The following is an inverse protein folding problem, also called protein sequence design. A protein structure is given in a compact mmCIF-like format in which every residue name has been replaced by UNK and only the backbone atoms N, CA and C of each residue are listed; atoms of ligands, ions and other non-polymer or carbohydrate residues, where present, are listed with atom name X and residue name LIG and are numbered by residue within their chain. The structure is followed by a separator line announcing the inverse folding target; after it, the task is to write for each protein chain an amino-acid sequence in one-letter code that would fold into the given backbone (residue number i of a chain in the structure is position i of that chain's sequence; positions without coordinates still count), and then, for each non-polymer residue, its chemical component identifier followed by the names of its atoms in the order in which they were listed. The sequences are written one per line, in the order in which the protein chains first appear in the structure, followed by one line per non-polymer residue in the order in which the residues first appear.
data_IF_956425825645
#
_entry.id   IF_956425825645
#
_cell.length_a   1.000
_cell.length_b   1.000
_cell.length_c   1.000
_cell.angle_alpha   90.00
_cell.angle_beta   90.00
_cell.angle_gamma   90.00
#
_symmetry.space_group_name_H-M   'P 1'
#
loop_
_entity.id
_entity.type
_entity.pdbx_description
1 polymer ?
#
# COMPACT_ATOMS: atom_id res chain seq x y z
N UNK A 1 15.68 -7.04 2.27
CA UNK A 1 16.05 -5.43 2.43
C UNK A 1 17.24 -5.02 3.54
N UNK A 2 18.40 -4.67 3.10
CA UNK A 2 19.34 -4.10 4.00
C UNK A 2 19.59 -2.88 3.82
N UNK A 3 19.62 -2.01 4.86
CA UNK A 3 19.36 -0.96 5.33
C UNK A 3 20.68 -0.05 5.32
N UNK A 4 21.41 1.00 4.13
CA UNK A 4 22.53 1.96 4.69
C UNK A 4 22.74 3.03 5.01
N UNK A 5 21.30 3.57 5.78
CA UNK A 5 21.76 4.39 6.05
C UNK A 5 20.16 4.67 7.72
N UNK A 6 20.54 5.68 8.53
CA UNK A 6 20.03 5.73 10.05
C UNK A 6 18.52 6.06 9.73
N UNK A 7 17.04 5.79 10.37
CA UNK A 7 16.09 6.71 10.23
C UNK A 7 15.45 6.31 8.67
N UNK A 8 15.82 4.90 8.25
CA UNK A 8 14.86 4.00 7.07
C UNK A 8 13.69 3.74 7.55
N UNK A 9 12.42 4.51 7.02
CA UNK A 9 11.09 3.78 7.60
C UNK A 9 10.90 3.35 6.55
N UNK A 10 9.87 2.08 6.39
CA UNK A 10 8.65 1.36 5.12
C UNK A 10 7.59 1.79 5.75
N UNK A 11 6.19 1.78 4.99
CA UNK A 11 5.31 1.77 5.14
C UNK A 11 4.56 0.02 4.89
N UNK A 12 4.24 -0.80 5.86
CA UNK A 12 3.51 -1.96 5.51
C UNK A 12 2.08 -2.08 5.13
N UNK A 13 1.49 -2.86 4.46
CA UNK A 13 0.62 -2.67 4.52
C UNK A 13 -0.33 -4.14 4.46
N UNK A 14 0.37 -5.27 4.88
CA UNK A 14 0.42 -6.35 4.85
C UNK A 14 -0.03 -7.67 3.75
N UNK A 15 0.00 -8.53 3.70
CA UNK A 15 -0.05 -10.05 2.97
C UNK A 15 -1.29 -9.60 2.15
N UNK A 16 -1.30 -10.61 1.09
CA UNK A 16 -2.65 -11.19 -0.15
C UNK A 16 -3.62 -9.63 -0.21
N UNK A 17 -2.98 -8.43 0.51
CA UNK A 17 -4.54 -7.63 0.09
C UNK A 17 -3.96 -6.54 -1.55
N UNK A 18 -5.15 -7.15 -2.23
CA UNK A 18 -5.78 -6.59 -4.01
C UNK A 18 -5.47 -4.73 -3.99
N UNK A 19 -5.31 -4.33 -2.64
CA UNK A 19 -5.39 -2.81 -2.55
C UNK A 19 -5.04 -2.37 -0.79
N UNK A 20 -3.56 -1.41 -1.18
CA UNK A 20 -3.06 -1.05 -0.20
C UNK A 20 -3.31 0.60 0.06
N UNK A 21 -4.24 0.83 1.49
CA UNK A 21 -5.02 1.61 1.99
C UNK A 21 -4.01 2.31 3.26
N UNK A 22 -4.08 3.69 2.64
CA UNK A 22 -3.20 4.41 3.52
C UNK A 22 -3.57 4.44 4.71
N UNK A 23 -4.47 4.31 5.56
CA UNK A 23 -5.16 4.17 6.67
C UNK A 23 -5.05 3.31 7.28
N UNK A 24 -4.43 1.74 6.48
CA UNK A 24 -4.14 0.72 7.59
C UNK A 24 -2.26 0.84 7.00
N UNK A 25 -1.65 1.96 7.10
CA UNK A 25 0.09 1.23 7.19
C UNK A 25 -0.12 1.65 8.16
N UNK A 26 1.45 0.46 8.41
CA UNK A 26 2.40 0.31 9.56
C UNK A 26 3.76 0.93 9.08
N UNK A 27 4.46 1.18 10.32
CA UNK A 27 5.85 2.14 10.12
C UNK A 27 6.36 1.28 10.71
N UNK A 28 7.27 0.75 9.97
CA UNK A 28 8.35 0.11 10.38
C UNK A 28 9.63 0.51 10.21
N UNK A 29 10.16 0.92 11.20
CA UNK A 29 11.44 1.33 11.48
C UNK A 29 12.52 0.79 11.41
N UNK A 30 13.97 1.41 10.60
CA UNK A 30 15.00 0.89 10.81
C UNK A 30 16.06 1.80 10.68
N UNK A 31 17.31 1.29 11.00
CA UNK A 31 18.90 2.21 10.84
C UNK A 31 19.90 1.00 10.33
N UNK A 32 21.10 1.79 10.65
CA UNK A 32 21.97 1.04 9.42
C UNK A 32 22.61 0.20 9.68
N UNK A 33 22.62 -1.27 8.99
CA UNK A 33 23.29 -2.25 9.24
C UNK A 33 21.54 -3.48 9.35
N UNK A 34 20.49 -2.84 9.77
CA UNK A 34 19.38 -3.47 9.75
C UNK A 34 19.13 -4.32 8.63
N UNK A 35 18.23 -5.26 9.06
CA UNK A 35 18.20 -6.80 7.82
C UNK A 35 16.74 -6.76 7.94
N UNK A 36 16.34 -6.51 6.80
CA UNK A 36 14.50 -6.88 7.32
C UNK A 36 14.27 -7.94 5.74
N UNK A 37 13.46 -9.04 6.55
CA UNK A 37 13.28 -10.30 5.79
C UNK A 37 11.40 -10.28 5.18
N UNK A 38 11.19 -10.13 4.27
CA UNK A 38 9.53 -10.16 4.07
C UNK A 38 9.05 -10.98 2.82
N UNK A 39 8.08 -11.89 3.22
CA UNK A 39 7.60 -12.95 2.05
C UNK A 39 7.57 -11.93 0.86
N UNK A 40 7.75 -12.47 -0.75
CA UNK A 40 7.61 -12.02 -2.02
C UNK A 40 6.43 -11.01 -2.29
N UNK A 41 5.24 -11.96 -1.97
CA UNK A 41 3.74 -10.61 -1.71
C UNK A 41 3.45 -9.95 -0.95
N UNK A 42 4.44 -9.86 0.47
CA UNK A 42 4.72 -8.63 1.09
C UNK A 42 4.24 -7.08 0.53
N UNK A 43 3.25 -6.12 0.89
CA UNK A 43 3.17 -4.97 0.14
C UNK A 43 3.75 -3.96 1.01
N UNK A 44 4.59 -3.35 0.38
CA UNK A 44 5.26 -1.96 1.37
C UNK A 44 5.82 -0.76 0.10
N UNK A 45 5.50 0.48 0.77
CA UNK A 45 6.05 1.49 0.03
C UNK A 45 7.04 2.10 0.73
N UNK A 46 8.50 2.86 -0.12
CA UNK A 46 9.05 3.99 0.72
C UNK A 46 8.10 4.81 1.00
N UNK A 47 9.05 5.91 2.53
CA UNK A 47 8.38 6.78 3.10
C UNK A 47 9.01 8.00 2.01
N UNK A 48 8.61 9.25 1.77
CA UNK A 48 9.19 10.44 0.92
C UNK A 48 10.50 10.65 2.00
N UNK A 49 11.98 10.89 1.09
CA UNK A 49 12.58 11.59 2.35
C UNK A 49 13.18 12.97 1.61
N UNK A 50 13.52 13.30 2.57
CA UNK A 50 14.46 15.31 1.94
C UNK A 50 15.37 14.74 1.29
N UNK A 51 16.37 13.82 1.44
CA UNK A 51 17.82 12.97 1.10
C UNK A 51 17.49 11.62 0.32
N UNK A 52 18.18 11.21 -0.06
CA UNK A 52 18.77 9.91 -1.28
C UNK A 52 18.79 9.02 0.14
N UNK A 53 17.91 7.99 0.14
CA UNK A 53 17.76 6.83 1.25
C UNK A 53 18.16 5.72 0.34
N UNK A 54 19.22 4.89 0.97
CA UNK A 54 19.35 3.88 0.10
C UNK A 54 19.73 2.34 0.99
N UNK A 55 18.76 1.68 0.35
CA UNK A 55 18.95 -0.03 0.71
C UNK A 55 18.83 -0.91 -0.38
N UNK A 56 19.25 -2.15 0.31
CA UNK A 56 20.11 -3.08 -0.62
C UNK A 56 18.61 -4.05 -0.75
N UNK A 57 18.19 -4.14 -2.07
CA UNK A 57 17.13 -5.51 -2.42
C UNK A 57 17.65 -6.81 -2.68
N UNK A 58 17.69 -8.19 -1.51
CA UNK A 58 17.94 -9.29 -2.36
C UNK A 58 17.22 -9.96 -2.37
N UNK A 59 16.72 -11.03 -3.47
CA UNK A 59 15.60 -11.72 -3.42
C UNK A 59 15.70 -13.46 -3.36
N UNK A 60 15.49 -14.14 -2.71
CA UNK A 60 15.94 -15.55 -2.46
C UNK A 60 14.52 -15.82 -3.25
N UNK A 61 15.44 -16.53 -4.01
CA UNK A 61 14.58 -17.88 -5.02
C UNK A 61 14.27 -18.98 -5.16
N UNK A 62 13.53 -19.84 -5.62
CA UNK A 62 13.61 -21.33 -5.67
C UNK A 62 14.76 -21.70 -6.85
N UNK A 63 15.61 -22.68 -6.25
CA UNK A 63 15.95 -23.50 -7.70
C UNK A 63 15.36 -23.82 -8.88
N UNK A 64 15.41 -23.21 -9.75
CA UNK A 64 14.52 -23.92 -10.94
C UNK A 64 13.33 -22.87 -11.22
N UNK A 65 13.39 -21.76 -10.71
CA UNK A 65 12.05 -20.67 -10.81
C UNK A 65 12.53 -19.85 -11.89
N UNK A 66 12.07 -20.01 -13.05
CA UNK A 66 12.14 -18.76 -14.02
C UNK A 66 11.09 -17.76 -14.00
N UNK A 67 12.12 -16.71 -13.22
CA UNK A 67 11.52 -15.11 -13.15
C UNK A 67 11.32 -14.65 -14.72
N UNK A 68 9.50 -14.59 -14.41
CA UNK A 68 9.62 -13.14 -15.96
C UNK A 68 10.56 -11.89 -15.86
N UNK A 69 10.60 -11.85 -17.21
CA UNK A 69 11.94 -11.02 -17.69
C UNK A 69 11.39 -9.31 -16.90
N UNK A 70 10.11 -9.33 -16.67
CA UNK A 70 9.55 -8.14 -15.73
C UNK A 70 8.84 -8.47 -14.35
N UNK A 71 10.41 -8.62 -13.52
CA UNK A 71 9.61 -9.45 -12.28
C UNK A 71 10.12 -7.49 -10.95
N UNK A 72 9.51 -6.45 -11.79
CA UNK A 72 9.21 -5.62 -11.13
C UNK A 72 8.70 -5.40 -9.46
N UNK A 73 9.16 -5.42 -8.28
CA UNK A 73 8.15 -5.46 -7.51
C UNK A 73 7.03 -5.19 -7.75
N UNK A 74 5.53 -5.32 -7.99
CA UNK A 74 4.86 -4.94 -7.99
C UNK A 74 4.12 -3.91 -6.52
N UNK A 75 4.43 -2.44 -7.70
CA UNK A 75 3.74 -1.28 -6.69
C UNK A 75 2.49 -1.45 -6.51
N UNK A 76 2.00 -1.79 -5.91
CA UNK A 76 0.41 -2.06 -5.52
C UNK A 76 -0.09 -0.53 -5.45
N UNK A 77 -0.94 0.00 -6.16
CA UNK A 77 -1.42 1.50 -6.16
C UNK A 77 -2.08 1.51 -4.60
N UNK A 78 -1.41 2.66 -4.06
CA UNK A 78 -1.66 3.10 -2.49
C UNK A 78 -3.12 4.09 -2.60
N UNK A 79 -4.11 3.24 -1.84
CA UNK A 79 -5.09 4.31 -2.04
C UNK A 79 -5.24 5.14 -0.69
N UNK A 80 -5.70 6.21 -1.24
CA UNK A 80 -5.64 7.15 0.20
C UNK A 80 -7.66 7.82 0.43
N UNK A 81 -7.65 6.66 1.56
CA UNK A 81 -9.10 6.85 2.31
C UNK A 81 -9.05 7.94 3.84
N UNK A 82 -8.10 8.73 3.80
CA UNK A 82 -8.33 9.19 4.99
C UNK A 82 -9.69 10.23 4.48
N UNK A 83 -10.13 10.36 5.74
CA UNK A 83 -11.58 10.85 5.57
C UNK A 83 -11.58 12.55 5.47
N UNK A 84 -10.28 13.21 5.48
CA UNK A 84 -10.36 14.56 4.32
C UNK A 84 -10.50 13.98 2.81
N UNK A 85 -11.78 13.39 2.17
CA UNK A 85 -11.90 14.14 1.20
C UNK A 85 -11.99 15.78 1.02
N UNK A 86 -11.28 15.56 -0.11
CA UNK A 86 -11.15 17.13 -0.22
C UNK A 86 -12.52 17.72 -0.43
N UNK A 87 -13.14 18.82 -0.35
CA UNK A 87 -14.57 18.89 -0.19
C UNK A 87 -15.38 19.04 -1.67
N UNK A 88 -14.09 18.99 -2.80
CA UNK A 88 -14.44 19.42 -4.31
C UNK A 88 -14.39 17.90 -4.72
N UNK A 89 -14.03 17.22 -4.05
CA UNK A 89 -14.22 15.36 -4.87
C UNK A 89 -15.71 15.10 -5.21
N UNK A 90 -16.19 14.97 -6.37
CA UNK A 90 -17.38 14.66 -6.36
C UNK A 90 -17.94 13.43 -6.45
N UNK A 91 -16.84 12.25 -6.14
CA UNK A 91 -16.78 11.03 -5.95
C UNK A 91 -15.88 10.48 -4.55
N UNK A 92 -16.21 9.62 -3.92
CA UNK A 92 -15.94 9.26 -2.87
C UNK A 92 -15.97 7.43 -2.63
N UNK A 93 -14.96 6.29 -2.61
CA UNK A 93 -15.04 5.34 -2.70
C UNK A 93 -15.06 4.59 -1.08
N UNK A 94 -16.44 4.38 -0.36
CA UNK A 94 -16.65 4.16 0.93
C UNK A 94 -16.24 2.51 0.62
N UNK A 95 -15.15 1.92 1.42
CA UNK A 95 -15.23 0.52 1.57
C UNK A 95 -15.53 -0.21 2.67
N UNK A 96 -16.25 -1.13 2.41
CA UNK A 96 -16.96 -1.77 3.39
C UNK A 96 -18.51 -0.93 3.86
N UNK A 97 -18.78 -0.50 2.67
CA UNK A 97 -20.30 0.19 3.09
C UNK A 97 -21.54 -1.24 3.48
N UNK A 98 -21.56 -0.89 4.74
CA UNK A 98 -23.02 -1.58 4.94
C UNK A 98 -24.64 -1.29 4.35
N UNK A 99 -24.45 0.06 3.77
CA UNK A 99 -25.63 0.26 3.19
C UNK A 99 -26.75 -0.86 2.47
N UNK A 100 -27.96 -0.89 3.41
CA UNK A 100 -28.95 -1.96 2.44
C UNK A 100 -30.02 -0.92 1.86
N UNK A 101 -29.80 -0.27 1.03
CA UNK A 101 -31.09 0.19 0.19
C UNK A 101 -32.02 -0.96 -0.24
N UNK A 102 -33.31 -0.83 0.18
CA UNK A 102 -34.55 -1.19 -0.81
C UNK A 102 -35.08 -0.39 -1.59
N UNK A 103 -34.30 -0.28 -3.38
CA UNK A 103 -34.85 0.23 -4.59
C UNK A 103 -33.60 1.01 -4.88
N UNK A 104 -33.77 1.24 -6.16
CA UNK A 104 -32.75 1.20 -7.58
C UNK A 104 -32.89 3.29 -7.28
N UNK A 105 -33.35 3.83 -6.41
CA UNK A 105 -33.57 4.84 -6.27
C UNK A 105 -32.63 5.43 -5.22
N UNK A 106 -32.64 4.71 -4.06
CA UNK A 106 -32.14 4.41 -2.91
C UNK A 106 -30.48 4.20 -3.19
N UNK A 107 -30.29 3.37 -3.63
CA UNK A 107 -28.91 3.14 -4.31
C UNK A 107 -27.82 4.45 -5.20
N UNK A 108 -28.61 4.92 -6.26
CA UNK A 108 -28.32 5.91 -6.83
C UNK A 108 -28.15 7.08 -6.25
N UNK A 109 -28.91 7.04 -5.09
CA UNK A 109 -28.71 8.74 -4.09
C UNK A 109 -27.76 8.56 -2.86
N UNK A 110 -27.67 6.94 -2.78
CA UNK A 110 -26.41 6.42 -1.99
C UNK A 110 -25.00 7.12 -2.56
N UNK A 111 -24.65 6.21 -3.92
CA UNK A 111 -23.64 6.52 -4.41
C UNK A 111 -23.46 8.07 -4.86
N UNK A 112 -24.42 8.72 -5.41
CA UNK A 112 -24.33 10.04 -5.95
C UNK A 112 -23.88 11.01 -4.88
N UNK A 113 -24.30 10.84 -3.08
CA UNK A 113 -24.04 11.40 -2.25
C UNK A 113 -23.00 11.43 -0.95
N UNK A 114 -22.52 9.82 -0.80
CA UNK A 114 -21.74 8.93 -0.11
C UNK A 114 -20.87 8.34 -0.45
N UNK A 115 -20.90 7.82 -2.02
CA UNK A 115 -19.69 7.90 -3.22
C UNK A 115 -19.32 8.94 -4.01
#
# INVERSE_FOLDING_TARGET
MIVLQDNTSIYGFGWNAEIALRSEREEIRLNKGDIVMFRGDFIYSPVGYSSPNVCLHAYLDMPGYERDELHQPQLVPCINNDKSMRDDDRFCFAWRCEYVGTGAHCVRKHLNRFH
#
